data_IF_734899928109
#
_entry.id   IF_734899928109
#
_cell.length_a   1.000
_cell.length_b   1.000
_cell.length_c   1.000
_cell.angle_alpha   90.00
_cell.angle_beta   90.00
_cell.angle_gamma   90.00
#
_symmetry.space_group_name_H-M   'P 1'
#
loop_
_entity.id
_entity.type
_entity.pdbx_description
1 polymer ?
#
# COMPACT_ATOMS: atom_id res chain seq x y z
N UNK A 1 -5.97 25.70 -15.86
CA UNK A 1 -6.36 24.57 -17.36
C UNK A 1 -4.62 24.88 -17.99
N UNK A 2 -3.77 24.25 -17.69
CA UNK A 2 -2.62 23.70 -18.70
C UNK A 2 -3.01 23.01 -20.02
N UNK A 3 -2.97 23.43 -21.06
CA UNK A 3 -3.44 23.02 -22.25
C UNK A 3 -3.49 21.87 -22.74
N UNK A 4 -2.93 21.20 -22.11
CA UNK A 4 -3.00 19.66 -22.16
C UNK A 4 -3.84 18.77 -21.84
N UNK A 5 -5.02 19.17 -20.94
CA UNK A 5 -5.97 18.47 -20.02
C UNK A 5 -5.65 17.37 -18.88
N UNK A 6 -4.73 17.22 -18.76
CA UNK A 6 -4.01 16.46 -17.32
C UNK A 6 -4.24 16.87 -16.47
N UNK A 7 -5.33 16.91 -15.79
CA UNK A 7 -5.66 17.14 -14.69
C UNK A 7 -4.90 16.98 -13.35
N UNK A 8 -4.22 17.87 -12.77
CA UNK A 8 -2.89 17.95 -11.80
C UNK A 8 -3.85 17.10 -10.23
N UNK A 9 -3.08 16.07 -10.32
CA UNK A 9 -3.51 15.70 -8.96
C UNK A 9 -3.08 16.00 -8.14
N UNK A 10 -3.98 16.69 -6.79
CA UNK A 10 -3.37 17.24 -5.75
C UNK A 10 -2.78 16.12 -4.28
N UNK A 11 -1.77 16.59 -3.76
CA UNK A 11 -1.80 15.86 -2.81
C UNK A 11 -1.78 16.91 -1.52
N UNK A 12 -1.83 15.56 -0.28
CA UNK A 12 -2.69 15.39 0.91
C UNK A 12 -1.35 15.20 2.07
N UNK A 13 -1.57 15.98 3.50
CA UNK A 13 -0.40 15.67 4.24
C UNK A 13 -1.11 14.31 5.61
N UNK A 14 -0.48 13.77 5.64
CA UNK A 14 -1.07 12.61 7.46
C UNK A 14 -2.13 13.38 7.60
N UNK A 15 -2.10 14.40 7.97
CA UNK A 15 -3.11 14.74 9.05
C UNK A 15 -4.64 14.97 8.02
N UNK A 16 -4.46 15.80 6.88
CA UNK A 16 -5.41 15.51 6.21
C UNK A 16 -5.99 14.34 5.57
N UNK A 17 -5.43 13.29 5.46
CA UNK A 17 -5.95 11.63 5.22
C UNK A 17 -6.51 11.38 6.41
N UNK A 18 -5.60 11.54 7.63
CA UNK A 18 -6.89 11.30 8.39
C UNK A 18 -8.16 11.65 8.57
N UNK A 19 -7.98 13.05 8.58
CA UNK A 19 -9.37 13.57 8.31
C UNK A 19 -10.35 13.10 7.39
N UNK A 20 -9.94 12.58 6.26
CA UNK A 20 -10.58 11.96 4.97
C UNK A 20 -10.96 10.66 5.31
N UNK A 21 -10.30 10.22 6.27
CA UNK A 21 -10.72 8.35 6.72
C UNK A 21 -11.50 8.84 7.73
N UNK A 22 -11.56 9.67 8.61
CA UNK A 22 -13.03 10.11 9.61
C UNK A 22 -14.21 10.77 8.84
N UNK A 23 -14.05 11.75 7.92
CA UNK A 23 -15.33 11.72 7.20
C UNK A 23 -16.22 10.54 6.44
N UNK A 24 -15.15 9.56 5.77
CA UNK A 24 -15.81 8.57 4.91
C UNK A 24 -16.28 7.97 6.26
N UNK A 25 -15.87 7.59 7.20
CA UNK A 25 -16.92 6.28 8.58
C UNK A 25 -17.50 7.41 9.12
N UNK A 26 -17.10 8.22 9.52
CA UNK A 26 -18.20 9.17 10.77
C UNK A 26 -19.34 9.73 9.95
N UNK A 27 -19.07 10.26 8.89
CA UNK A 27 -20.17 10.82 8.50
C UNK A 27 -20.94 10.54 6.82
N UNK A 28 -20.03 9.64 6.13
CA UNK A 28 -20.52 9.46 5.12
C UNK A 28 -20.92 7.46 5.60
N UNK A 29 -20.51 7.03 6.05
CA UNK A 29 -20.84 5.94 6.69
C UNK A 29 -20.48 4.35 6.17
N UNK A 30 -19.19 5.08 5.07
CA UNK A 30 -18.58 3.86 4.63
C UNK A 30 -17.78 3.39 5.69
N UNK A 31 -17.93 2.11 5.37
CA UNK A 31 -16.98 1.12 6.44
C UNK A 31 -15.71 0.87 6.00
N UNK A 32 -14.74 0.94 7.01
CA UNK A 32 -13.39 0.24 6.50
C UNK A 32 -13.55 -0.72 6.18
N UNK A 33 -14.15 -1.65 6.21
CA UNK A 33 -14.44 -3.38 5.34
C UNK A 33 -14.59 -2.85 3.58
N UNK A 34 -15.33 -1.53 3.53
CA UNK A 34 -15.68 -1.69 1.95
C UNK A 34 -13.79 -0.75 1.69
N UNK A 35 -13.74 0.05 2.36
CA UNK A 35 -12.05 0.54 2.03
C UNK A 35 -11.13 -0.13 2.01
N UNK A 36 -10.93 -1.13 2.81
CA UNK A 36 -10.24 -2.19 2.77
C UNK A 36 -10.14 -3.33 1.09
N UNK A 37 -11.47 -3.40 1.19
CA UNK A 37 -11.87 -4.31 -0.08
C UNK A 37 -11.14 -3.86 -1.18
N UNK A 38 -11.45 -1.72 -1.42
CA UNK A 38 -11.04 -1.64 -2.53
C UNK A 38 -9.42 -1.46 -3.03
N UNK A 39 -8.71 -1.12 -1.75
CA UNK A 39 -7.18 -1.08 -1.50
C UNK A 39 -6.75 -2.50 -1.90
N UNK A 40 -7.60 -3.55 -1.09
CA UNK A 40 -6.42 -4.58 -1.59
C UNK A 40 -6.98 -5.27 -2.61
N UNK A 41 -8.09 -4.60 -3.55
CA UNK A 41 -8.59 -5.19 -4.88
C UNK A 41 -7.70 -4.84 -5.74
N UNK A 42 -7.13 -3.02 -5.59
CA UNK A 42 -6.43 -2.41 -6.95
C UNK A 42 -5.15 -3.03 -6.62
N UNK A 43 -4.08 -3.38 -4.93
CA UNK A 43 -2.91 -3.64 -4.84
C UNK A 43 -2.88 -5.14 -5.78
N UNK A 44 -4.05 -5.77 -6.06
CA UNK A 44 -4.00 -7.26 -6.61
C UNK A 44 -4.02 -6.85 -7.91
N UNK A 45 -4.20 -6.50 -8.11
CA UNK A 45 -4.57 -5.80 -9.69
C UNK A 45 -3.50 -5.27 -10.22
N UNK A 46 -2.48 -4.05 -9.26
CA UNK A 46 -1.46 -3.54 -10.12
C UNK A 46 -0.38 -4.62 -9.72
N UNK A 47 -0.30 -5.56 -8.55
CA UNK A 47 0.79 -6.39 -8.65
C UNK A 47 0.59 -7.48 -10.25
N UNK A 48 -0.72 -8.03 -10.17
CA UNK A 48 -0.75 -9.16 -11.16
C UNK A 48 -0.54 -8.45 -12.90
N UNK A 49 -0.95 -6.75 -13.26
CA UNK A 49 -0.39 -6.03 -14.18
C UNK A 49 1.41 -6.19 -14.02
N UNK A 50 1.92 -5.85 -12.61
CA UNK A 50 3.28 -5.57 -12.65
C UNK A 50 4.30 -6.88 -13.14
N UNK A 51 3.53 -8.49 -13.11
CA UNK A 51 4.28 -9.54 -13.06
C UNK A 51 3.03 -10.24 -14.50
N UNK A 52 3.00 -9.16 -15.45
CA UNK A 52 2.80 -9.16 -17.10
C UNK A 52 1.17 -10.14 -17.00
N UNK A 53 0.45 -10.39 -16.11
CA UNK A 53 -0.89 -10.12 -16.55
C UNK A 53 -1.37 -11.98 -15.72
N UNK A 54 -0.51 -12.52 -15.45
CA UNK A 54 -0.48 -14.26 -15.55
C UNK A 54 0.35 -14.65 -13.85
N UNK A 55 -0.83 -15.23 -13.49
CA UNK A 55 -0.64 -15.13 -12.15
C UNK A 55 -0.52 -16.44 -11.73
N UNK A 56 -0.89 -17.82 -12.41
CA UNK A 56 -0.95 -19.17 -12.40
C UNK A 56 0.45 -19.48 -12.03
N UNK A 57 0.71 -20.38 -10.61
CA UNK A 57 1.83 -20.76 -10.19
C UNK A 57 2.96 -19.85 -9.39
N UNK A 58 2.68 -17.88 -9.59
CA UNK A 58 3.24 -17.42 -9.14
C UNK A 58 3.27 -17.45 -7.69
N UNK A 59 4.50 -17.14 -7.04
CA UNK A 59 4.95 -16.83 -5.91
C UNK A 59 5.22 -15.85 -5.20
N UNK A 60 3.66 -14.93 -4.49
CA UNK A 60 3.34 -13.99 -4.06
C UNK A 60 3.57 -13.64 -2.13
N UNK A 61 4.68 -13.49 -1.93
CA UNK A 61 4.76 -12.96 -0.27
C UNK A 61 4.24 -11.57 0.38
N UNK A 62 3.22 -11.55 0.81
CA UNK A 62 2.52 -10.42 1.31
C UNK A 62 3.09 -10.31 3.21
N UNK A 63 3.45 -9.03 3.00
CA UNK A 63 4.30 -8.66 4.45
C UNK A 63 3.05 -7.58 5.29
N UNK A 64 2.40 -8.27 6.09
CA UNK A 64 0.84 -7.44 6.51
C UNK A 64 1.30 -6.90 8.10
N UNK A 65 0.93 -5.61 7.79
CA UNK A 65 0.96 -5.56 9.53
C UNK A 65 -0.41 -5.74 9.98
N UNK A 66 -0.73 -4.87 11.02
CA UNK A 66 -2.13 -5.69 11.94
C UNK A 66 -2.92 -3.97 12.07
N UNK A 67 -3.19 -3.17 10.89
CA UNK A 67 -3.84 -2.06 10.69
C UNK A 67 -4.28 -1.77 9.33
N UNK A 68 -5.40 -0.67 9.15
CA UNK A 68 -5.73 -0.78 7.74
C UNK A 68 -5.02 -1.25 6.02
N UNK A 69 -3.64 -0.85 6.23
CA UNK A 69 -2.33 -0.97 5.16
C UNK A 69 -2.42 -2.90 5.30
N UNK A 70 -2.32 -3.34 6.17
CA UNK A 70 -2.35 -4.76 6.34
C UNK A 70 -3.25 -5.16 6.47
N UNK A 71 -4.73 -4.91 6.73
CA UNK A 71 -5.68 -5.43 6.41
C UNK A 71 -6.16 -4.86 5.02
N UNK A 72 -5.84 -4.37 3.84
CA UNK A 72 -5.38 -4.37 2.49
C UNK A 72 -4.59 -5.32 1.71
N UNK A 73 -3.25 -5.62 2.54
CA UNK A 73 -2.14 -6.65 2.10
C UNK A 73 -3.34 -7.88 2.04
N UNK A 74 -4.20 -8.41 3.51
CA UNK A 74 -4.67 -9.39 3.58
C UNK A 74 -5.88 -9.97 2.61
N UNK A 75 -6.65 -8.73 1.79
CA UNK A 75 -7.60 -9.23 0.84
C UNK A 75 -6.67 -8.99 -0.38
N UNK A 76 -5.73 -8.57 -0.47
CA UNK A 76 -4.66 -8.64 -1.78
C UNK A 76 -3.86 -9.91 -1.82
N UNK A 77 -3.92 -10.97 -1.11
CA UNK A 77 -3.74 -12.06 -0.92
C UNK A 77 -4.81 -13.49 -1.15
N UNK A 78 -5.95 -13.00 -0.72
CA UNK A 78 -7.06 -13.81 -1.48
C UNK A 78 -7.21 -13.34 -2.33
N UNK A 79 -7.44 -12.15 -3.26
CA UNK A 79 -7.59 -11.67 -4.67
C UNK A 79 -6.75 -12.82 -5.30
N UNK A 80 -5.47 -12.12 -4.76
CA UNK A 80 -4.13 -13.41 -5.84
C UNK A 80 -3.91 -14.75 -5.80
N UNK A 81 -5.03 -14.91 -4.82
CA UNK A 81 -4.82 -16.79 -4.26
C UNK A 81 -6.25 -17.07 -5.61
N UNK A 82 -7.34 -16.24 -5.29
CA UNK A 82 -8.46 -16.81 -6.24
C UNK A 82 -8.04 -17.15 -7.92
N UNK A 83 -6.82 -15.79 -8.02
CA UNK A 83 -6.44 -15.63 -9.55
C UNK A 83 -5.12 -16.54 -10.00
N UNK A 84 -4.90 -17.64 -9.27
CA UNK A 84 -4.09 -18.73 -9.16
C UNK A 84 -2.42 -18.50 -8.78
N UNK A 85 -2.10 -17.48 -8.13
CA UNK A 85 -0.93 -16.94 -7.46
C UNK A 85 -1.23 -18.33 -5.70
N UNK A 86 0.38 -18.60 -6.17
CA UNK A 86 0.92 -19.33 -4.69
C UNK A 86 1.12 -17.75 -3.52
N UNK A 87 0.03 -17.45 -2.85
CA UNK A 87 -0.06 -16.62 -2.01
C UNK A 87 0.38 -16.91 -1.11
N UNK A 88 1.05 -16.14 0.08
CA UNK A 88 1.88 -16.60 1.35
C UNK A 88 1.79 -15.26 1.78
N UNK A 89 1.47 -15.15 4.02
CA UNK A 89 1.48 -13.57 4.36
C UNK A 89 2.34 -13.60 5.60
N UNK A 90 3.10 -13.19 5.69
CA UNK A 90 3.68 -12.88 6.91
C UNK A 90 3.27 -11.74 7.78
N UNK A 91 2.63 -11.79 8.89
CA UNK A 91 2.29 -11.01 10.01
C UNK A 91 3.40 -9.97 10.59
N UNK A 92 3.26 -8.81 10.80
CA UNK A 92 4.61 -8.05 11.13
C UNK A 92 5.02 -7.98 12.98
N UNK A 93 3.44 -8.49 13.07
CA UNK A 93 3.46 -8.73 14.70
C UNK A 93 2.20 -10.14 14.89
N UNK A 94 2.47 -10.19 16.29
CA UNK A 94 1.69 -11.52 16.94
C UNK A 94 0.18 -11.49 16.05
N UNK A 95 -0.41 -12.76 15.49
CA UNK A 95 -1.97 -12.79 15.13
C UNK A 95 -3.27 -12.12 15.97
N UNK A 96 -2.53 -12.54 17.99
CA UNK A 96 -3.39 -11.66 18.84
C UNK A 96 -3.69 -10.57 18.70
N UNK A 97 -2.96 -9.77 18.27
CA UNK A 97 -2.18 -8.21 18.28
C UNK A 97 -3.33 -7.55 16.88
N UNK A 98 -3.90 -8.66 15.99
CA UNK A 98 -4.84 -8.17 15.27
C UNK A 98 -6.02 -8.26 15.60
N UNK A 99 -6.71 -6.79 14.96
CA UNK A 99 -7.90 -6.70 15.72
C UNK A 99 -9.06 -6.33 14.75
N UNK A 100 -10.18 -6.00 15.13
CA UNK A 100 -11.44 -5.27 14.16
C UNK A 100 -11.02 -6.00 12.52
N UNK A 101 -11.41 -5.50 11.55
CA UNK A 101 -11.48 -5.69 10.12
C UNK A 101 -10.41 -6.40 9.45
N UNK A 102 -8.89 -6.04 10.11
CA UNK A 102 -7.58 -6.47 9.46
C UNK A 102 -8.25 -7.96 9.99
N UNK A 103 -8.20 -8.59 11.27
CA UNK A 103 -8.84 -9.68 11.94
C UNK A 103 -10.19 -10.45 11.22
N UNK A 104 -10.73 -9.92 11.11
CA UNK A 104 -11.95 -10.41 9.90
C UNK A 104 -10.84 -11.04 8.33
N UNK A 105 -10.24 -10.42 7.91
CA UNK A 105 -9.61 -10.26 6.89
C UNK A 105 -8.74 -11.49 7.01
N UNK A 106 -8.10 -11.60 7.92
CA UNK A 106 -7.54 -12.37 8.78
C UNK A 106 -7.63 -14.35 8.90
N UNK A 107 -9.09 -14.08 9.47
CA UNK A 107 -10.16 -15.08 9.29
C UNK A 107 -10.27 -15.89 8.21
N UNK A 108 -10.80 -15.14 7.27
CA UNK A 108 -10.79 -15.59 6.04
C UNK A 108 -9.68 -15.74 5.51
N UNK A 109 -8.34 -15.63 5.12
CA UNK A 109 -7.58 -16.45 4.59
C UNK A 109 -7.35 -17.81 5.43
N UNK A 110 -7.43 -17.83 6.44
CA UNK A 110 -7.06 -18.96 7.52
C UNK A 110 -8.06 -20.31 6.95
N UNK A 111 -9.51 -19.86 6.79
CA UNK A 111 -10.50 -20.33 6.26
C UNK A 111 -9.94 -21.34 4.77
N UNK A 112 -9.72 -19.88 3.89
CA UNK A 112 -9.20 -20.37 2.44
C UNK A 112 -8.21 -21.20 2.61
N UNK A 113 -7.19 -21.45 3.48
CA UNK A 113 -6.16 -22.29 3.95
C UNK A 113 -4.72 -21.89 3.07
N UNK A 114 -4.68 -20.27 3.35
CA UNK A 114 -3.52 -19.46 2.69
C UNK A 114 -2.40 -19.61 3.91
N UNK A 115 -1.05 -20.16 3.87
CA UNK A 115 -0.47 -20.03 4.67
C UNK A 115 -0.01 -18.47 5.06
N UNK A 116 -0.16 -18.78 6.57
CA UNK A 116 0.31 -17.43 7.64
C UNK A 116 1.14 -17.38 8.17
N UNK A 117 2.05 -16.88 8.32
CA UNK A 117 3.19 -17.27 9.54
C UNK A 117 3.48 -15.47 9.95
N UNK A 118 3.96 -15.38 11.13
CA UNK A 118 4.48 -14.12 11.95
C UNK A 118 6.28 -14.45 11.45
N UNK A 119 6.13 -13.26 12.24
CA UNK A 119 7.89 -12.79 11.61
C UNK A 119 8.66 -13.53 12.57
N UNK A 120 8.69 -14.19 13.66
CA UNK A 120 9.20 -15.24 14.07
C UNK A 120 9.15 -16.10 13.53
N UNK A 121 8.29 -16.87 12.79
CA UNK A 121 7.59 -18.03 12.23
C UNK A 121 8.53 -18.26 11.05
N UNK A 122 9.01 -17.04 10.53
CA UNK A 122 9.33 -16.80 8.66
C UNK A 122 10.37 -17.13 8.47
N UNK A 123 10.57 -17.68 7.11
CA UNK A 123 12.02 -18.41 6.90
C UNK A 123 12.35 -17.21 5.84
N UNK A 124 13.76 -16.50 6.11
CA UNK A 124 13.89 -15.52 4.85
C UNK A 124 13.93 -16.43 3.27
N UNK A 125 14.06 -18.14 3.17
CA UNK A 125 14.11 -18.09 2.05
C UNK A 125 12.89 -18.27 1.43
N UNK A 126 11.93 -17.94 2.00
CA UNK A 126 10.21 -17.73 1.27
C UNK A 126 10.53 -16.73 0.76
N UNK A 127 11.17 -15.33 0.79
CA UNK A 127 11.39 -14.02 -0.04
C UNK A 127 12.18 -14.70 -1.25
N UNK A 128 12.99 -15.35 -0.99
CA UNK A 128 14.14 -15.83 -2.05
C UNK A 128 13.81 -16.70 -3.20
N UNK A 129 12.38 -17.15 -2.86
CA UNK A 129 11.38 -17.50 -4.48
C UNK A 129 10.76 -16.95 -4.52
N UNK A 130 10.51 -15.84 -4.03
CA UNK A 130 9.20 -15.14 -4.56
C UNK A 130 9.38 -13.95 -5.61
N UNK A 131 8.07 -14.28 -6.80
CA UNK A 131 8.19 -13.39 -7.76
C UNK A 131 8.06 -11.96 -7.48
N UNK A 132 7.01 -11.67 -6.64
CA UNK A 132 7.02 -10.38 -6.21
C UNK A 132 6.77 -9.97 -4.47
N UNK A 133 6.53 -9.16 -3.76
CA UNK A 133 6.98 -8.88 -2.28
C UNK A 133 5.92 -7.51 -1.94
N UNK A 134 4.57 -8.23 -1.37
CA UNK A 134 3.73 -7.14 -1.40
C UNK A 134 3.85 -6.07 -0.08
N UNK A 135 4.66 -5.25 0.28
CA UNK A 135 4.22 -4.05 1.25
C UNK A 135 3.38 -3.87 1.86
N UNK A 136 2.55 -4.64 2.75
CA UNK A 136 1.64 -3.80 3.64
C UNK A 136 1.62 -3.90 5.25
N UNK A 137 3.13 -3.45 5.18
CA UNK A 137 3.22 -3.56 6.69
C UNK A 137 2.80 -2.22 7.52
N UNK A 138 3.29 -0.95 7.05
CA UNK A 138 3.24 0.61 7.65
C UNK A 138 2.35 1.26 6.66
N UNK A 139 1.25 2.10 6.66
CA UNK A 139 0.76 2.97 5.80
C UNK A 139 1.31 4.47 6.32
N UNK A 140 0.52 4.94 5.70
CA UNK A 140 0.64 6.72 6.21
C UNK A 140 0.86 7.11 7.53
N UNK A 141 0.33 6.58 8.76
CA UNK A 141 0.55 6.56 10.05
C UNK A 141 1.54 6.04 10.95
N UNK A 142 2.57 6.25 9.73
CA UNK A 142 4.26 6.11 10.51
C UNK A 142 4.36 6.89 11.58
N UNK A 143 5.15 6.41 12.33
CA UNK A 143 5.93 7.58 13.82
C UNK A 143 6.70 6.82 13.95
N UNK A 144 8.13 7.59 13.35
CA UNK A 144 9.72 7.36 13.40
C UNK A 144 9.76 6.28 13.01
N UNK A 145 10.98 5.40 13.08
CA UNK A 145 11.43 4.36 12.73
C UNK A 145 10.73 2.97 13.07
N UNK A 146 11.03 2.24 11.91
CA UNK A 146 9.95 0.93 12.11
C UNK A 146 10.72 0.55 13.18
N UNK A 147 9.96 -0.91 14.56
CA UNK A 147 10.86 -1.21 15.75
C UNK A 147 10.52 -3.20 14.99
N UNK A 148 11.01 -3.36 15.81
CA UNK A 148 11.19 -5.09 15.43
C UNK A 148 10.06 -5.91 15.75
N UNK A 149 9.13 -6.46 15.39
CA UNK A 149 10.16 -7.59 14.48
C UNK A 149 9.45 -6.81 12.59
N UNK A 150 9.08 -5.75 12.75
CA UNK A 150 8.67 -5.43 11.27
C UNK A 150 10.21 -4.52 10.77
N UNK A 151 10.85 -4.05 11.30
CA UNK A 151 12.49 -3.50 10.94
C UNK A 151 13.16 -4.99 10.37
N UNK A 152 12.75 -5.84 11.02
CA UNK A 152 13.68 -7.31 10.08
C UNK A 152 13.06 -7.61 9.17
N UNK A 153 11.88 -7.63 8.89
CA UNK A 153 10.67 -7.88 7.62
C UNK A 153 11.37 -7.21 6.79
N UNK A 154 11.15 -5.49 6.96
CA UNK A 154 11.81 -4.82 5.99
C UNK A 154 13.33 -4.84 5.20
N UNK A 155 14.20 -5.16 6.38
CA UNK A 155 15.77 -5.16 5.56
C UNK A 155 15.63 -6.66 4.84
N UNK A 156 14.79 -7.88 5.40
CA UNK A 156 14.60 -9.25 4.72
C UNK A 156 14.34 -8.81 3.24
N UNK A 157 13.28 -8.27 3.17
CA UNK A 157 12.45 -7.62 2.03
C UNK A 157 13.54 -6.84 0.90
N UNK A 158 14.62 -5.92 1.88
CA UNK A 158 15.35 -5.00 0.64
C UNK A 158 16.28 -5.99 0.39
N UNK A 159 16.79 -7.06 0.56
CA UNK A 159 17.72 -8.00 0.25
C UNK A 159 17.19 -8.85 -0.63
N UNK A 160 16.13 -9.43 -0.89
CA UNK A 160 15.36 -10.09 -2.01
C UNK A 160 15.58 -9.52 -3.26
N UNK A 161 16.10 -10.53 -4.36
CA UNK A 161 15.99 -10.40 -5.66
C UNK A 161 14.23 -10.01 -6.25
N UNK A 162 13.29 -10.47 -5.43
CA UNK A 162 11.91 -10.18 -6.06
C UNK A 162 11.66 -8.79 -5.86
N UNK A 163 11.02 -8.05 -6.52
CA UNK A 163 10.41 -6.47 -6.58
C UNK A 163 9.48 -6.38 -5.92
N UNK A 164 9.48 -5.68 -4.74
CA UNK A 164 8.40 -4.99 -3.70
C UNK A 164 7.38 -3.77 -4.25
N UNK A 165 6.18 -4.17 -4.38
CA UNK A 165 5.08 -3.50 -4.43
C UNK A 165 4.94 -3.13 -3.05
N UNK A 166 4.72 -1.70 -2.89
CA UNK A 166 4.02 -0.97 -1.28
C UNK A 166 2.84 -0.56 -1.83
N UNK A 167 2.41 -0.91 -0.69
CA UNK A 167 0.90 0.11 -0.87
C UNK A 167 0.40 1.16 0.04
N UNK A 168 0.27 2.40 -0.20
CA UNK A 168 -0.03 3.54 1.01
C UNK A 168 1.30 4.49 0.58
N UNK A 169 2.71 3.79 1.23
CA UNK A 169 3.29 4.32 1.57
C UNK A 169 4.40 3.35 1.87
N UNK A 170 5.51 2.94 0.93
CA UNK A 170 6.81 2.66 1.57
C UNK A 170 6.85 2.70 2.88
N UNK A 171 6.89 1.18 3.67
CA UNK A 171 6.76 1.26 5.22
C UNK A 171 8.16 1.58 5.76
N UNK A 172 8.50 2.61 6.29
CA UNK A 172 9.49 3.11 6.86
C UNK A 172 9.86 4.48 6.62
N UNK A 173 9.05 5.29 5.12
CA UNK A 173 8.99 6.57 4.73
C UNK A 173 7.98 7.24 4.87
N UNK A 174 8.73 8.88 5.86
CA UNK A 174 7.65 9.37 6.64
C UNK A 174 6.70 10.24 5.33
N UNK A 175 5.69 9.88 5.49
CA UNK A 175 4.53 10.26 4.10
C UNK A 175 3.96 12.15 4.43
N UNK A 176 4.69 13.00 5.02
CA UNK A 176 4.87 14.14 4.93
C UNK A 176 5.81 14.50 4.28
N UNK A 177 6.77 14.41 5.12
CA UNK A 177 8.55 14.81 4.47
C UNK A 177 9.14 14.34 3.89
N UNK A 178 8.51 12.80 3.40
CA UNK A 178 9.40 12.08 2.11
C UNK A 178 11.04 11.60 2.56
N UNK A 179 11.34 11.61 4.41
CA UNK A 179 11.96 11.01 4.69
C UNK A 179 12.17 9.79 5.07
N UNK A 180 13.50 9.25 4.71
CA UNK A 180 13.36 7.63 5.08
C UNK A 180 13.98 7.54 6.50
N UNK A 181 13.34 6.74 6.97
CA UNK A 181 13.74 5.89 8.26
C UNK A 181 14.72 4.62 8.48
N UNK A 182 15.37 4.59 9.25
CA UNK A 182 16.16 3.22 9.18
C UNK A 182 15.43 1.70 9.88
N UNK A 183 15.02 0.92 9.15
CA UNK A 183 14.80 0.39 7.71
C UNK A 183 13.91 1.28 7.04
N UNK A 184 13.87 1.33 5.85
CA UNK A 184 12.41 1.67 4.75
C UNK A 184 12.16 0.76 3.66
N UNK A 185 11.66 0.42 3.08
CA UNK A 185 11.26 -0.69 2.20
C UNK A 185 11.82 0.36 0.66
N UNK A 186 12.36 -0.50 0.19
CA UNK A 186 13.07 0.41 -1.48
C UNK A 186 12.14 -0.02 -2.39
N UNK A 187 10.99 0.52 -2.87
CA UNK A 187 9.97 -0.20 -3.08
C UNK A 187 10.16 -0.27 -5.04
N UNK A 188 10.07 -0.94 -5.73
CA UNK A 188 10.14 -1.02 -7.18
C UNK A 188 8.92 -0.27 -7.83
N UNK A 189 7.58 -0.41 -7.20
CA UNK A 189 6.29 0.31 -7.39
C UNK A 189 5.81 0.91 -6.31
N UNK A 190 4.84 2.08 -5.86
CA UNK A 190 3.92 2.26 -4.84
C UNK A 190 2.60 2.79 -5.25
N UNK A 191 1.76 1.90 -4.73
CA UNK A 191 0.19 1.89 -4.61
C UNK A 191 -0.15 2.87 -4.07
N UNK A 192 0.04 4.11 -3.88
CA UNK A 192 -0.67 5.13 -3.22
C UNK A 192 -1.95 5.30 -3.16
N UNK A 193 -3.03 5.45 -2.10
CA UNK A 193 -4.46 5.45 -1.99
C UNK A 193 -4.88 6.89 -1.51
N UNK A 194 -6.09 7.22 -2.44
CA UNK A 194 -7.19 8.06 -2.35
C UNK A 194 -6.20 8.77 -2.81
N UNK A 195 -5.23 9.94 -2.34
CA UNK A 195 -4.39 10.74 -2.82
C UNK A 195 -2.92 10.66 -2.37
N UNK A 196 -2.02 11.41 -3.31
CA UNK A 196 -0.85 11.03 -2.76
C UNK A 196 -0.43 12.01 -1.40
N UNK A 197 0.39 10.97 -0.75
CA UNK A 197 0.76 11.94 0.47
C UNK A 197 1.77 13.05 0.00
N UNK A 198 2.13 13.95 0.22
CA UNK A 198 2.75 14.84 0.14
C UNK A 198 4.43 14.60 -0.26
N UNK A 199 4.88 13.58 1.22
CA UNK A 199 6.24 13.47 1.08
C UNK A 199 6.42 12.22 0.30
N UNK A 200 5.35 11.71 -0.55
CA UNK A 200 6.02 10.93 -1.72
C UNK A 200 6.16 11.35 -3.01
N UNK A 201 6.17 13.07 -3.31
CA UNK A 201 6.55 13.44 -4.11
C UNK A 201 7.71 14.27 -3.85
N UNK A 202 8.26 13.95 -2.62
CA UNK A 202 9.61 14.92 -2.24
C UNK A 202 10.77 14.12 -2.89
N UNK A 203 11.70 15.03 -3.41
CA UNK A 203 13.16 14.41 -3.98
C UNK A 203 13.64 13.16 -2.68
N UNK A 204 13.93 13.76 -1.65
CA UNK A 204 14.38 12.64 -1.08
C UNK A 204 13.33 11.10 -0.88
N UNK A 205 12.44 11.33 -1.36
CA UNK A 205 11.39 9.74 -1.26
C UNK A 205 11.96 9.03 -2.46
N UNK A 206 12.33 9.45 -3.76
CA UNK A 206 12.69 8.94 -5.09
C UNK A 206 13.11 7.42 -5.00
N UNK A 207 14.15 7.41 -4.38
CA UNK A 207 15.20 6.10 -4.06
C UNK A 207 14.03 4.81 -3.42
N UNK A 208 12.96 4.83 -2.69
CA UNK A 208 12.14 4.41 -2.30
C UNK A 208 10.91 4.54 -2.66
N UNK A 209 10.24 4.89 -3.71
CA UNK A 209 9.04 5.25 -4.04
C UNK A 209 9.22 3.76 -5.46
N UNK A 210 9.98 4.17 -5.89
CA UNK A 210 9.87 3.99 -7.38
C UNK A 210 8.40 4.22 -8.45
N UNK A 211 7.62 3.60 -9.22
CA UNK A 211 7.25 4.24 -10.19
C UNK A 211 5.83 4.41 -9.23
N UNK A 212 5.11 5.53 -8.94
CA UNK A 212 4.28 5.95 -8.47
C UNK A 212 2.90 6.03 -9.11
N UNK A 213 2.02 5.31 -8.42
CA UNK A 213 0.63 4.77 -8.70
C UNK A 213 -0.37 5.63 -7.65
N UNK A 214 -1.88 5.86 -8.12
CA UNK A 214 -2.59 6.32 -7.03
C UNK A 214 -3.63 5.11 -7.58
N UNK A 215 -4.30 4.63 -6.46
CA UNK A 215 -5.72 4.11 -6.32
C UNK A 215 -7.02 4.30 -5.58
N UNK A 216 -7.82 4.49 -6.62
CA UNK A 216 -9.34 4.30 -6.53
C UNK A 216 -9.54 3.45 -5.24
N UNK A 217 -10.05 4.14 -4.27
CA UNK A 217 -10.34 3.18 -2.74
C UNK A 217 -12.13 3.66 -2.45
N UNK A 218 -12.57 4.54 -3.31
CA UNK A 218 -13.92 4.79 -3.66
C UNK A 218 -13.85 6.44 -2.35
N UNK A 219 -13.31 6.92 -2.74
CA UNK A 219 -13.55 8.61 -1.66
C UNK A 219 -14.80 9.27 -2.48
N UNK A 220 -15.83 9.86 -1.80
CA UNK A 220 -16.54 10.71 -2.37
C UNK A 220 -15.41 12.09 -2.32
N UNK A 221 -15.64 12.73 -3.69
CA UNK A 221 -15.55 14.24 -3.99
C UNK A 221 -16.03 15.38 -2.16
N UNK A 222 -17.01 14.78 -2.06
CA UNK A 222 -17.40 15.95 -0.61
C UNK A 222 -16.13 15.64 0.61
N UNK A 223 -15.77 14.33 0.92
CA UNK A 223 -14.79 14.42 2.08
C UNK A 223 -13.89 15.27 1.81
N UNK A 224 -13.23 15.53 0.03
CA UNK A 224 -12.05 16.38 -0.42
C UNK A 224 -12.43 17.70 -0.12
N UNK A 225 -13.38 18.20 -0.77
CA UNK A 225 -14.11 19.43 -0.44
C UNK A 225 -14.21 20.09 1.20
N UNK A 226 -14.43 19.34 2.11
CA UNK A 226 -14.58 19.63 3.26
C UNK A 226 -12.94 20.24 3.83
N UNK A 227 -12.14 19.56 3.23
CA UNK A 227 -10.69 19.82 3.88
C UNK A 227 -10.46 20.94 2.32
N UNK A 228 -10.82 21.12 1.57
CA UNK A 228 -10.30 22.18 0.66
C UNK A 228 -9.55 21.79 -0.41
N UNK A 229 -9.98 20.71 -0.81
CA UNK A 229 -8.94 20.07 -1.51
C UNK A 229 -10.07 19.67 -2.84
N UNK A 230 -9.12 20.44 -4.04
CA UNK A 230 -10.26 20.11 -4.76
C UNK A 230 -9.67 18.76 -6.07
N UNK A 231 -10.36 18.20 -6.56
CA UNK A 231 -10.17 17.15 -7.45
C UNK A 231 -10.96 16.90 -8.27
N UNK A 232 -10.54 17.13 -9.30
CA UNK A 232 -11.36 16.40 -10.97
C UNK A 232 -11.46 14.68 -11.22
N UNK A 233 -12.07 14.58 -12.30
CA UNK A 233 -12.35 12.87 -12.54
C UNK A 233 -11.68 12.04 -12.48
N UNK A 234 -10.03 12.05 -11.27
CA UNK A 234 -8.94 11.38 -11.58
C UNK A 234 -8.99 9.71 -12.34
N UNK A 235 -10.15 9.50 -11.71
CA UNK A 235 -10.21 8.30 -11.71
C UNK A 235 -11.89 7.55 -13.49
N UNK A 236 -11.91 8.76 -13.83
CA UNK A 236 -12.80 8.09 -14.66
C UNK A 236 -12.82 7.21 -15.43
N UNK A 237 -11.51 6.79 -16.28
CA UNK A 237 -10.93 5.66 -17.24
C UNK A 237 -10.58 4.47 -16.25
N UNK A 238 -9.99 4.41 -15.01
CA UNK A 238 -9.61 3.34 -14.40
C UNK A 238 -9.35 3.54 -13.25
N UNK A 239 -9.59 2.38 -12.24
CA UNK A 239 -9.36 2.63 -11.04
C UNK A 239 -7.65 2.71 -10.43
N UNK A 240 -6.56 2.77 -11.41
CA UNK A 240 -5.19 2.79 -11.02
C UNK A 240 -5.12 3.90 -12.01
N UNK A 241 -4.37 4.87 -11.62
CA UNK A 241 -3.63 5.86 -12.15
C UNK A 241 -2.29 6.00 -12.23
N UNK A 242 -1.19 6.86 -13.25
CA UNK A 242 0.27 6.47 -13.07
C UNK A 242 0.24 8.18 -12.63
N UNK A 243 1.05 8.49 -11.59
CA UNK A 243 1.18 9.91 -10.87
C UNK A 243 2.58 10.16 -11.38
N UNK A 244 2.96 11.23 -12.20
CA UNK A 244 4.20 11.77 -12.30
C UNK A 244 4.68 11.92 -11.41
N UNK A 245 6.12 11.74 -11.21
CA UNK A 245 7.10 12.41 -10.13
C UNK A 245 7.98 13.26 -11.16
N UNK A 246 8.11 14.04 -10.69
CA UNK A 246 8.59 15.66 -11.76
C UNK A 246 10.47 15.35 -11.17
N UNK A 247 10.68 15.52 -12.61
CA UNK A 247 12.20 15.00 -12.76
C UNK A 247 12.81 16.51 -12.56
N UNK A 248 12.03 17.73 -12.56
CA UNK A 248 12.11 19.35 -13.09
C UNK A 248 12.97 19.90 -12.01
N UNK A 249 13.27 19.37 -10.97
CA UNK A 249 14.05 20.11 -9.62
C UNK A 249 15.52 19.51 -9.40
N UNK A 250 15.91 19.45 -10.40
CA UNK A 250 17.71 19.56 -10.34
C UNK A 250 18.24 20.85 -11.24
N UNK A 251 17.80 22.35 -10.56
CA UNK A 251 18.68 23.32 -10.46
C UNK A 251 18.27 24.65 -9.85
N UNK A 252 18.33 24.96 -8.36
CA UNK A 252 18.87 25.95 -8.19
C UNK A 252 20.05 25.84 -7.14
#
# INVERSE_FOLDING_TARGET
MSEDGVSVIPTVTVAQMREVDRIMVDELHIELLQMMENAGRCLAAHARSWLGGQLTGRQVVVLAGIGGNGGGGLVAARRLTIWGAVAAVVLGQSRSEVRGVPAHQLEILGRMGVPVWTAEQFLPDALARADAILDALIGYSLQGPPREPIASLIRAANRASAPVIALDVPSGLDGDSGQAFDPTIKAATTLTLALPKAGLMRPAARDWVGDLYLADISVPVQAYQQLGVEIGPVFAASDIVPVPLDDSTEHV
#
